data_IF_908133037141
#
_entry.id   IF_908133037141
#
_cell.length_a   1.000
_cell.length_b   1.000
_cell.length_c   1.000
_cell.angle_alpha   90.00
_cell.angle_beta   90.00
_cell.angle_gamma   90.00
#
_symmetry.space_group_name_H-M   'P 1'
#
loop_
_entity.id
_entity.type
_entity.pdbx_description
1 polymer ?
#
# COMPACT_ATOMS: atom_id res chain seq x y z
N UNK A 1 0.07 -36.57 6.42
CA UNK A 1 1.28 -35.64 5.36
C UNK A 1 1.18 -33.93 5.05
N UNK A 2 2.12 -33.47 4.80
CA UNK A 2 1.93 -31.69 4.39
C UNK A 2 1.29 -31.71 2.99
N UNK A 3 -0.03 -31.40 2.87
CA UNK A 3 -0.86 -31.09 1.46
C UNK A 3 -0.02 -29.85 1.07
N UNK A 4 0.47 -30.49 -0.27
CA UNK A 4 1.25 -30.11 -0.98
C UNK A 4 0.75 -29.24 -2.47
N UNK A 5 0.37 -27.85 -2.73
CA UNK A 5 -1.07 -27.12 -3.18
C UNK A 5 -0.24 -26.68 -4.19
N UNK A 6 -0.38 -27.05 -5.63
CA UNK A 6 -0.04 -26.43 -6.63
C UNK A 6 0.19 -25.04 -7.80
N UNK A 7 0.70 -24.60 -8.22
CA UNK A 7 0.29 -23.37 -8.61
C UNK A 7 -1.34 -22.98 -9.12
N UNK A 8 -1.68 -24.11 -10.10
CA UNK A 8 -2.45 -24.53 -10.89
C UNK A 8 -3.58 -23.80 -9.98
N UNK A 9 -3.65 -24.62 -9.01
CA UNK A 9 -5.04 -24.85 -7.92
C UNK A 9 -4.87 -23.03 -7.35
N UNK A 10 -3.56 -22.78 -7.08
CA UNK A 10 -3.86 -21.23 -6.24
C UNK A 10 -4.03 -20.14 -7.00
N UNK A 11 -3.54 -20.11 -8.37
CA UNK A 11 -3.58 -18.83 -9.12
C UNK A 11 -5.01 -18.32 -9.66
N UNK A 12 -5.96 -19.37 -9.63
CA UNK A 12 -7.32 -19.19 -10.32
C UNK A 12 -8.01 -18.30 -9.30
N UNK A 13 -7.96 -18.71 -7.96
CA UNK A 13 -8.44 -18.51 -6.45
C UNK A 13 -7.95 -17.30 -5.84
N UNK A 14 -6.48 -16.82 -6.56
CA UNK A 14 -5.91 -15.71 -6.30
C UNK A 14 -7.06 -14.68 -6.88
N UNK A 15 -7.50 -14.60 -7.80
CA UNK A 15 -8.58 -13.71 -8.35
C UNK A 15 -9.72 -13.84 -8.02
N UNK A 16 -10.34 -14.75 -7.37
CA UNK A 16 -11.64 -15.25 -7.19
C UNK A 16 -11.67 -14.61 -6.06
N UNK A 17 -10.90 -14.31 -5.29
CA UNK A 17 -10.49 -13.79 -4.08
C UNK A 17 -9.86 -12.57 -4.04
N UNK A 18 -9.57 -11.87 -4.56
CA UNK A 18 -9.19 -10.58 -4.98
C UNK A 18 -7.72 -10.10 -4.11
N UNK A 19 -7.00 -11.50 -4.31
CA UNK A 19 -5.54 -11.53 -3.55
C UNK A 19 -5.99 -11.76 -1.88
N UNK A 20 -6.62 -12.21 -1.27
CA UNK A 20 -7.11 -12.64 -0.26
C UNK A 20 -6.15 -13.82 0.06
N UNK A 21 -5.27 -14.02 0.37
CA UNK A 21 -4.55 -14.72 0.80
C UNK A 21 -5.33 -15.82 1.82
N UNK A 22 -5.76 -15.29 3.26
CA UNK A 22 -6.33 -15.99 4.05
C UNK A 22 -7.61 -16.65 3.35
N UNK A 23 -8.28 -16.15 2.47
CA UNK A 23 -9.43 -16.64 1.98
C UNK A 23 -9.05 -18.13 0.82
N UNK A 24 -8.41 -17.65 0.49
CA UNK A 24 -7.22 -18.80 -0.30
C UNK A 24 -6.85 -20.02 0.61
N UNK A 25 -6.18 -19.90 1.60
CA UNK A 25 -5.96 -20.51 2.43
C UNK A 25 -7.09 -21.58 3.16
N UNK A 26 -8.19 -20.88 3.64
CA UNK A 26 -9.60 -21.48 4.41
C UNK A 26 -10.12 -22.26 3.14
N UNK A 27 -10.04 -21.77 1.67
CA UNK A 27 -10.33 -22.76 0.59
C UNK A 27 -9.77 -24.02 0.22
N UNK A 28 -8.57 -24.21 0.35
CA UNK A 28 -7.52 -24.85 -0.47
C UNK A 28 -7.50 -25.86 1.54
N UNK A 29 -8.28 -25.43 2.27
CA UNK A 29 -7.34 -26.31 3.88
C UNK A 29 -6.33 -26.32 4.07
N UNK A 30 -5.69 -25.27 3.86
CA UNK A 30 -3.98 -25.54 4.17
C UNK A 30 -3.89 -23.80 5.11
N UNK A 31 -2.52 -24.02 5.14
CA UNK A 31 -1.98 -22.99 6.47
C UNK A 31 -1.66 -21.41 5.11
N UNK A 32 -1.87 -20.16 5.89
CA UNK A 32 -1.81 -19.01 5.15
C UNK A 32 -0.18 -19.07 4.51
N UNK A 33 0.88 -19.88 6.02
CA UNK A 33 2.32 -19.72 5.18
C UNK A 33 2.34 -20.66 4.16
N UNK A 34 1.74 -22.07 3.94
CA UNK A 34 2.08 -23.02 2.86
C UNK A 34 1.56 -21.76 1.52
N UNK A 35 0.67 -21.06 1.62
CA UNK A 35 0.59 -20.29 0.63
C UNK A 35 1.31 -18.88 0.01
N UNK A 36 1.66 -18.33 1.14
CA UNK A 36 2.85 -17.42 1.09
C UNK A 36 3.95 -18.00 0.51
N UNK A 37 4.96 -19.18 0.82
CA UNK A 37 6.01 -19.76 0.36
C UNK A 37 5.96 -20.03 -0.74
N UNK A 38 4.87 -20.73 -1.30
CA UNK A 38 4.17 -20.61 -2.82
C UNK A 38 4.55 -19.88 -3.67
N UNK A 39 3.89 -18.68 -3.26
CA UNK A 39 3.76 -17.37 -4.31
C UNK A 39 5.12 -17.02 -3.57
N UNK A 40 6.16 -17.07 -2.76
CA UNK A 40 7.47 -16.50 -3.02
C UNK A 40 8.18 -17.18 -3.88
N UNK A 41 7.79 -18.18 -3.83
CA UNK A 41 8.62 -19.01 -5.36
C UNK A 41 8.40 -19.18 -6.54
N UNK A 42 7.28 -18.19 -7.06
CA UNK A 42 6.71 -18.50 -8.11
C UNK A 42 6.48 -16.38 -8.78
N UNK A 43 7.18 -16.43 -9.56
CA UNK A 43 6.83 -15.72 -10.36
C UNK A 43 5.25 -15.27 -10.80
N UNK A 44 4.92 -15.88 -11.32
CA UNK A 44 3.62 -15.97 -11.90
C UNK A 44 2.34 -15.99 -11.23
N UNK A 45 2.61 -16.94 -9.78
CA UNK A 45 1.59 -16.38 -8.56
C UNK A 45 1.85 -14.87 -8.16
N UNK A 46 3.03 -14.28 -7.54
CA UNK A 46 3.23 -13.17 -7.33
C UNK A 46 2.81 -11.86 -8.32
N UNK A 47 2.93 -12.14 -9.66
CA UNK A 47 2.38 -11.08 -10.52
C UNK A 47 0.61 -11.22 -10.39
N UNK A 48 0.14 -12.52 -10.17
CA UNK A 48 -1.23 -12.78 -10.32
C UNK A 48 -1.66 -12.11 -9.09
N UNK A 49 -1.19 -12.22 -7.68
CA UNK A 49 -1.24 -11.33 -6.54
C UNK A 49 -1.28 -10.18 -6.78
N UNK A 50 -0.66 -9.25 -7.53
CA UNK A 50 -0.42 -8.18 -7.41
C UNK A 50 -1.63 -7.32 -8.03
N UNK A 51 -1.79 -8.38 -9.01
CA UNK A 51 -2.88 -8.01 -10.29
C UNK A 51 -4.06 -7.93 -9.61
N UNK A 52 -4.42 -9.14 -8.69
CA UNK A 52 -5.73 -9.01 -8.09
C UNK A 52 -5.33 -8.20 -6.91
N UNK A 53 -4.52 -7.69 -6.12
CA UNK A 53 -4.33 -6.66 -5.17
C UNK A 53 -4.91 -5.30 -5.89
N UNK A 54 -4.25 -4.86 -7.28
CA UNK A 54 -4.86 -3.66 -7.62
C UNK A 54 -6.14 -4.15 -7.90
N UNK A 55 -6.99 -4.88 -8.59
CA UNK A 55 -8.45 -5.25 -8.51
C UNK A 55 -8.76 -4.95 -7.66
N UNK A 56 -8.47 -5.31 -6.08
CA UNK A 56 -9.27 -5.22 -4.79
C UNK A 56 -9.23 -3.45 -4.77
N UNK A 57 -8.22 -2.83 -4.69
CA UNK A 57 -7.96 -1.07 -4.75
C UNK A 57 -9.03 -0.61 -5.54
N UNK A 58 -9.24 -1.16 -6.24
CA UNK A 58 -10.28 0.17 -7.73
C UNK A 58 -11.46 -0.58 -7.04
N UNK A 59 -11.67 -1.59 -6.77
CA UNK A 59 -13.28 -1.80 -6.24
C UNK A 59 -13.44 -1.42 -4.84
N UNK A 60 -12.63 -0.84 -3.55
CA UNK A 60 -12.82 -0.38 -2.70
C UNK A 60 -12.78 1.24 -3.07
N UNK A 61 -12.27 1.64 -4.19
CA UNK A 61 -12.00 3.04 -4.47
C UNK A 61 -13.43 3.25 -5.34
N UNK A 62 -14.15 2.45 -6.08
CA UNK A 62 -15.21 2.35 -6.59
C UNK A 62 -16.99 2.79 -5.50
N UNK A 63 -16.64 1.46 -4.54
CA UNK A 63 -17.40 1.10 -3.38
C UNK A 63 -17.38 2.82 -2.43
N UNK A 64 -16.09 3.27 -2.49
CA UNK A 64 -15.81 4.43 -1.29
C UNK A 64 -16.62 5.93 -2.41
N UNK A 65 -16.74 6.07 -3.52
CA UNK A 65 -17.11 6.90 -4.74
C UNK A 65 -18.88 6.89 -4.60
N UNK A 66 -19.05 5.68 -4.69
CA UNK A 66 -20.56 5.19 -4.51
C UNK A 66 -21.04 5.89 -3.29
N UNK A 67 -20.38 5.64 -2.50
CA UNK A 67 -20.99 5.99 -0.96
C UNK A 67 -20.77 7.84 -0.94
N UNK A 68 -19.59 8.18 -1.14
CA UNK A 68 -19.66 9.92 -1.32
C UNK A 68 -21.11 9.93 -2.40
N UNK A 69 -20.84 9.75 -3.55
CA UNK A 69 -22.46 9.71 -4.27
C UNK A 69 -23.84 9.76 -3.31
N UNK A 70 -24.09 8.75 -2.57
CA UNK A 70 -25.02 8.57 -1.35
C UNK A 70 -25.07 9.43 -0.69
N UNK A 71 -24.00 10.67 -0.13
CA UNK A 71 -23.80 11.68 0.61
C UNK A 71 -23.56 10.86 2.06
N UNK A 72 -22.78 10.03 2.31
CA UNK A 72 -22.24 9.35 3.35
C UNK A 72 -21.47 10.31 3.85
N UNK A 73 -22.18 10.84 5.00
CA UNK A 73 -20.71 11.67 5.64
C UNK A 73 -19.55 11.41 5.86
N UNK A 74 -19.26 10.40 6.30
CA UNK A 74 -17.86 9.88 6.53
C UNK A 74 -17.12 9.44 5.17
N UNK A 75 -17.89 9.34 4.20
CA UNK A 75 -16.92 8.78 2.83
C UNK A 75 -16.83 10.27 2.63
N UNK A 76 -17.42 10.81 2.23
CA UNK A 76 -17.35 12.56 1.66
C UNK A 76 -15.93 12.99 2.47
N UNK A 77 -16.26 13.12 3.74
CA UNK A 77 -15.26 13.81 4.65
C UNK A 77 -13.94 12.74 4.01
N UNK A 78 -13.76 11.65 4.04
CA UNK A 78 -12.68 10.85 3.79
C UNK A 78 -12.35 11.53 2.56
N UNK A 79 -12.96 11.13 1.47
CA UNK A 79 -12.55 11.81 0.15
C UNK A 79 -12.23 13.20 0.30
N UNK A 80 -12.81 13.93 0.85
CA UNK A 80 -12.27 15.47 0.55
C UNK A 80 -11.00 16.09 1.34
N UNK A 81 -10.84 15.23 2.75
CA UNK A 81 -9.69 15.05 3.46
C UNK A 81 -7.93 14.48 2.85
N UNK A 82 -8.27 13.56 1.66
CA UNK A 82 -7.58 12.91 1.23
C UNK A 82 -7.04 13.79 -0.33
N UNK A 83 -8.07 13.73 -1.11
CA UNK A 83 -7.98 13.64 -2.62
C UNK A 83 -8.17 15.60 -2.35
N UNK A 84 -9.15 16.16 -1.70
CA UNK A 84 -9.48 17.52 -1.63
C UNK A 84 -8.34 18.50 -0.98
N UNK A 85 -7.53 17.71 -0.70
CA UNK A 85 -6.07 18.93 0.07
C UNK A 85 -5.88 20.01 -0.67
N UNK A 86 -5.77 20.21 -2.22
CA UNK A 86 -5.37 21.65 -2.69
C UNK A 86 -6.92 22.27 -2.86
N UNK A 87 -7.96 22.01 -2.65
CA UNK A 87 -9.26 23.21 -1.86
C UNK A 87 -9.14 23.21 -0.45
N UNK A 88 -8.41 22.81 0.13
CA UNK A 88 -8.04 23.36 1.83
C UNK A 88 -8.67 22.40 2.78
N UNK A 89 -9.33 21.11 1.94
CA UNK A 89 -9.52 20.15 2.95
C UNK A 89 -8.15 19.27 3.37
N UNK A 90 -7.50 20.36 4.74
CA UNK A 90 -6.40 19.07 5.24
C UNK A 90 -6.82 19.42 6.99
N UNK A 91 -6.64 18.53 7.37
CA UNK A 91 -6.83 18.34 8.69
C UNK A 91 -5.58 19.11 9.56
N UNK A 92 -5.73 20.19 10.27
CA UNK A 92 -4.29 20.78 11.23
C UNK A 92 -4.24 20.38 12.38
N UNK A 93 -2.96 19.50 12.75
CA UNK A 93 -2.99 19.03 14.25
C UNK A 93 -2.21 19.77 14.96
N UNK A 94 -2.96 20.53 15.82
CA UNK A 94 -1.90 21.30 17.21
C UNK A 94 -1.77 19.98 18.04
N UNK A 95 -0.51 20.53 18.26
CA UNK A 95 0.64 19.96 19.19
C UNK A 95 0.66 20.71 20.11
N UNK A 96 0.20 20.00 21.39
CA UNK A 96 0.72 20.80 22.54
C UNK A 96 1.90 20.00 23.33
N UNK A 97 2.74 20.97 23.05
CA UNK A 97 4.41 20.50 23.37
C UNK A 97 4.43 20.99 24.78
N UNK A 98 4.46 20.30 25.61
CA UNK A 98 5.21 20.86 27.61
C UNK A 98 6.39 20.32 27.73
N UNK A 99 7.53 20.87 27.50
CA UNK A 99 8.64 20.24 27.88
C UNK A 99 9.78 20.99 26.90
N UNK A 100 11.30 20.92 27.33
CA UNK A 100 11.99 21.40 26.93
C UNK A 100 12.64 20.42 25.75
N UNK A 101 12.49 21.12 24.43
CA UNK A 101 12.77 20.41 22.92
C UNK A 101 14.10 20.49 22.76
N UNK A 102 15.14 19.72 22.42
CA UNK A 102 16.29 19.66 22.14
C UNK A 102 16.53 18.96 20.67
N UNK A 103 17.01 20.57 20.21
CA UNK A 103 16.83 20.00 18.30
C UNK A 103 17.97 19.89 18.40
N UNK A 104 18.84 18.91 17.52
CA UNK A 104 20.49 19.03 17.24
C UNK A 104 20.59 19.55 15.99
N UNK A 105 20.72 20.38 15.27
CA UNK A 105 21.03 21.13 13.72
C UNK A 105 21.97 20.23 13.18
N UNK A 106 22.33 19.42 12.40
CA UNK A 106 23.72 19.16 11.58
C UNK A 106 23.42 20.09 10.59
N UNK A 107 24.34 20.94 9.75
CA UNK A 107 24.47 21.46 8.30
C UNK A 107 25.86 20.39 7.77
N UNK A 108 25.34 20.01 6.99
CA UNK A 108 26.07 19.48 5.26
C UNK A 108 26.65 20.35 4.68
N UNK A 109 28.20 20.59 4.81
CA UNK A 109 28.89 21.49 3.98
C UNK A 109 28.81 21.04 2.52
N UNK A 110 27.82 22.31 2.06
CA UNK A 110 27.88 22.47 0.42
C UNK A 110 29.41 22.02 -0.28
N UNK A 111 29.12 20.98 -1.19
CA UNK A 111 30.69 20.85 -1.81
C UNK A 111 30.82 22.26 -2.93
N UNK A 112 31.75 23.21 -2.43
CA UNK A 112 32.38 23.72 -3.23
C UNK A 112 33.08 23.30 -4.19
N UNK A 113 32.62 22.77 -5.24
CA UNK A 113 33.23 22.26 -6.62
C UNK A 113 34.36 23.62 -7.33
N UNK A 114 35.68 23.04 -6.37
CA UNK A 114 37.10 23.54 -6.75
C UNK A 114 37.04 23.42 -8.51
N UNK A 115 36.46 24.36 -9.48
CA UNK A 115 37.30 24.54 -10.36
C UNK A 115 37.95 24.89 -10.85
N UNK A 116 39.49 24.50 -10.44
CA UNK A 116 40.64 25.11 -10.67
C UNK A 116 40.56 24.95 -12.64
N UNK A 117 40.84 26.32 -13.12
CA UNK A 117 41.05 26.15 -14.57
C UNK A 117 42.24 26.17 -14.81
N UNK A 118 42.94 25.48 -15.16
CA UNK A 118 44.25 25.20 -16.26
C UNK A 118 44.29 25.98 -16.85
N UNK A 119 44.93 27.01 -17.66
CA UNK A 119 45.03 27.32 -19.12
C UNK A 119 46.35 28.35 -19.19
N UNK A 120 47.19 27.97 -20.08
CA UNK A 120 48.50 27.63 -20.16
C UNK A 120 48.60 29.36 -20.77
#
# INVERSE_FOLDING_TARGET
MPKTVTVAQIEPLLGEYNGNISAVARKLGVSRGTIYNRIKTSVTLQKKLEDARETMIDNAESALYKAVLEGEAWAVCFFLKTQGKNRGYTERQEHDVQGSLHIELKWGDGDTDDHASETA
#
